data_IF_582571069139
#
_entry.id   IF_582571069139
#
_cell.length_a   1.000
_cell.length_b   1.000
_cell.length_c   1.000
_cell.angle_alpha   90.00
_cell.angle_beta   90.00
_cell.angle_gamma   90.00
#
_symmetry.space_group_name_H-M   'P 1'
#
loop_
_entity.id
_entity.type
_entity.pdbx_description
1 polymer ?
#
# COMPACT_ATOMS: atom_id res chain seq x y z
N UNK A 1 26.29 -55.17 1.48
CA UNK A 1 26.68 -53.50 1.19
C UNK A 1 24.91 -53.35 0.34
N UNK A 2 24.15 -52.75 1.08
CA UNK A 2 24.16 -51.11 0.84
C UNK A 2 23.33 -50.40 -0.78
N UNK A 3 22.10 -50.33 -0.79
CA UNK A 3 21.68 -49.97 -1.94
C UNK A 3 19.84 -49.17 -1.73
N UNK A 4 20.18 -48.67 -0.56
CA UNK A 4 18.67 -47.76 -0.08
C UNK A 4 18.60 -46.43 -1.31
N UNK A 5 17.72 -46.13 -1.95
CA UNK A 5 17.01 -44.97 -2.95
C UNK A 5 16.17 -44.84 -2.70
N UNK A 6 15.52 -44.37 -1.36
CA UNK A 6 13.90 -44.29 -1.46
C UNK A 6 13.84 -42.62 -1.93
N UNK A 7 13.70 -42.14 -2.82
CA UNK A 7 13.40 -40.73 -3.36
C UNK A 7 12.20 -39.91 -2.82
N UNK A 8 13.31 -38.95 -1.95
CA UNK A 8 12.47 -37.79 -0.79
C UNK A 8 11.65 -36.66 -2.23
N UNK A 9 10.17 -36.54 -2.59
CA UNK A 9 9.36 -36.26 -3.06
C UNK A 9 9.15 -34.54 -2.32
N UNK A 10 9.46 -33.80 -2.19
CA UNK A 10 9.84 -32.66 -1.02
C UNK A 10 8.65 -31.75 -2.23
N UNK A 11 7.53 -31.82 -2.12
CA UNK A 11 6.19 -30.83 -2.57
C UNK A 11 6.52 -29.64 -2.13
N UNK A 12 6.94 -28.80 -3.11
CA UNK A 12 7.38 -27.37 -2.78
C UNK A 12 6.10 -26.78 -2.87
N UNK A 13 5.16 -26.50 -1.98
CA UNK A 13 3.94 -25.53 -1.60
C UNK A 13 4.57 -24.09 -1.45
N UNK A 14 4.57 -23.22 -2.85
CA UNK A 14 4.78 -22.38 -2.76
C UNK A 14 3.93 -21.54 -2.68
N UNK A 15 3.70 -21.05 -1.19
CA UNK A 15 2.20 -20.20 -0.92
C UNK A 15 2.76 -18.86 -1.37
N UNK A 16 1.62 -18.26 -2.51
CA UNK A 16 1.22 -17.18 -3.12
C UNK A 16 1.05 -16.16 -2.01
N UNK A 17 2.16 -15.80 -1.55
CA UNK A 17 2.02 -14.64 -0.57
C UNK A 17 1.45 -13.53 -1.45
N UNK A 18 0.22 -13.06 -1.70
CA UNK A 18 -0.62 -12.09 -2.35
C UNK A 18 -0.20 -10.52 -1.10
N UNK A 19 0.89 -9.76 -2.21
CA UNK A 19 1.19 -8.80 -1.59
C UNK A 19 -0.07 -7.30 -2.44
N UNK A 20 -0.38 -6.89 -1.82
CA UNK A 20 -1.29 -5.84 -1.73
C UNK A 20 -0.43 -5.09 -3.29
N UNK A 21 -0.79 -5.18 -4.48
CA UNK A 21 -0.02 -5.03 -5.37
C UNK A 21 -0.96 -3.50 -5.62
N UNK A 22 -0.13 -2.37 -6.32
CA UNK A 22 -0.24 -1.32 -6.69
C UNK A 22 -1.22 -1.15 -7.83
N UNK A 23 -2.34 -0.71 -8.36
CA UNK A 23 -2.90 -1.14 -9.43
C UNK A 23 -3.18 0.46 -10.32
N UNK A 24 -2.98 1.15 -11.14
CA UNK A 24 -2.53 2.52 -11.75
C UNK A 24 -3.94 2.45 -12.02
N UNK A 25 -5.35 3.08 -11.65
CA UNK A 25 -6.54 3.40 -11.89
C UNK A 25 -6.23 4.95 -13.12
N UNK A 26 -5.59 5.52 -12.68
CA UNK A 26 -5.85 6.22 -13.91
C UNK A 26 -4.29 7.55 -13.41
N UNK A 27 -4.44 8.76 -14.38
CA UNK A 27 -3.56 9.85 -14.37
C UNK A 27 -3.87 10.83 -14.48
N UNK A 28 -3.73 12.12 -14.17
CA UNK A 28 -3.55 13.50 -14.73
C UNK A 28 -2.07 13.88 -14.41
N UNK A 29 -1.93 14.92 -15.92
CA UNK A 29 -0.73 15.49 -15.81
C UNK A 29 -0.62 17.01 -15.55
N UNK A 30 0.52 17.02 -14.50
CA UNK A 30 0.45 18.48 -13.91
C UNK A 30 2.24 19.17 -14.27
N UNK A 31 2.16 20.07 -14.14
CA UNK A 31 3.87 20.56 -14.77
C UNK A 31 3.87 20.36 -16.04
N UNK A 32 3.91 20.83 -17.61
CA UNK A 32 4.02 20.58 -18.85
C UNK A 32 5.59 21.40 -18.62
N UNK A 33 6.55 19.96 -18.96
CA UNK A 33 8.15 20.64 -19.48
C UNK A 33 8.03 20.08 -21.08
N UNK A 34 9.24 20.55 -21.85
CA UNK A 34 9.94 20.67 -23.21
C UNK A 34 9.82 18.76 -23.07
N UNK A 35 11.17 19.12 -21.49
CA UNK A 35 11.54 17.01 -22.34
C UNK A 35 10.51 15.90 -20.96
N UNK A 36 9.74 16.08 -20.92
CA UNK A 36 8.02 15.40 -19.98
C UNK A 36 7.43 16.31 -19.07
N UNK A 37 6.03 16.30 -19.29
CA UNK A 37 5.29 16.37 -17.97
C UNK A 37 5.01 15.63 -16.73
N UNK A 38 5.02 16.35 -15.60
CA UNK A 38 4.68 15.72 -14.01
C UNK A 38 3.27 15.05 -14.13
N UNK A 39 2.93 13.97 -13.21
CA UNK A 39 1.72 13.66 -13.36
C UNK A 39 1.25 13.53 -11.77
N UNK A 40 0.27 13.51 -11.27
CA UNK A 40 -0.13 12.71 -10.44
C UNK A 40 -1.23 11.48 -10.63
N UNK A 41 -0.54 10.14 -9.93
CA UNK A 41 -0.87 9.32 -11.15
C UNK A 41 -2.01 8.86 -9.31
N UNK A 42 -3.12 8.45 -9.19
CA UNK A 42 -3.88 7.52 -8.62
C UNK A 42 -4.24 6.06 -8.73
N UNK A 43 -3.99 5.45 -7.54
CA UNK A 43 -3.41 3.43 -7.55
C UNK A 43 -4.06 3.34 -6.43
N UNK A 44 -4.78 2.23 -6.83
CA UNK A 44 -5.54 1.39 -5.90
C UNK A 44 -4.58 0.53 -5.23
N UNK A 45 -4.99 -0.03 -3.71
CA UNK A 45 -4.42 -0.63 -2.87
C UNK A 45 -5.67 -2.05 -1.88
N UNK A 46 -5.85 -2.92 -2.28
CA UNK A 46 -6.23 -3.96 -1.52
C UNK A 46 -5.89 -4.26 -0.19
N UNK A 47 -6.48 -4.04 0.59
CA UNK A 47 -6.47 -4.17 2.24
C UNK A 47 -5.86 -5.74 2.17
N UNK A 48 -4.62 -6.12 2.33
CA UNK A 48 -4.25 -7.86 2.35
C UNK A 48 -5.25 -8.68 3.48
N UNK A 49 -5.57 -8.05 4.33
CA UNK A 49 -5.84 -8.80 5.96
C UNK A 49 -7.47 -8.47 6.03
N UNK A 50 -8.43 -7.34 5.15
CA UNK A 50 -9.62 -7.27 5.43
C UNK A 50 -10.27 -6.75 3.90
N UNK A 51 -11.11 -7.98 3.51
CA UNK A 51 -11.48 -7.95 2.29
C UNK A 51 -12.52 -6.92 2.33
N UNK A 52 -12.80 -6.35 0.79
CA UNK A 52 -13.99 -5.03 0.72
C UNK A 52 -13.43 -3.53 0.84
N UNK A 53 -12.78 -3.66 1.41
CA UNK A 53 -11.79 -2.43 1.62
C UNK A 53 -10.43 -2.21 0.48
N UNK A 54 -10.75 -0.99 -0.08
CA UNK A 54 -9.81 -0.43 -1.20
C UNK A 54 -9.30 1.24 -0.68
N UNK A 55 -7.87 0.98 -0.80
CA UNK A 55 -7.61 2.14 -0.56
C UNK A 55 -6.81 2.92 -2.16
N UNK A 56 -7.59 4.40 -2.01
CA UNK A 56 -6.67 4.67 -3.12
C UNK A 56 -5.97 5.71 -2.70
N UNK A 57 -4.62 5.56 -3.21
CA UNK A 57 -3.55 6.71 -2.95
C UNK A 57 -3.57 7.45 -4.42
N UNK A 58 -3.19 8.77 -4.07
CA UNK A 58 -2.83 10.12 -5.02
C UNK A 58 -1.20 10.45 -4.73
N UNK A 59 -0.66 10.30 -5.40
CA UNK A 59 0.78 10.75 -5.59
C UNK A 59 1.84 11.56 -6.62
N UNK A 60 2.08 12.64 -6.70
CA UNK A 60 3.05 12.89 -7.83
C UNK A 60 4.43 11.82 -8.28
N UNK A 61 4.21 11.85 -9.49
CA UNK A 61 4.77 11.24 -10.00
C UNK A 61 5.87 11.84 -11.44
N UNK A 62 7.70 12.22 -11.34
CA UNK A 62 8.36 13.30 -12.23
C UNK A 62 8.21 12.58 -13.37
N UNK A 63 8.29 13.42 -14.53
CA UNK A 63 8.11 13.28 -15.94
C UNK A 63 9.45 12.93 -16.42
N UNK A 64 9.45 13.15 -17.54
CA UNK A 64 10.66 13.18 -18.69
C UNK A 64 11.52 12.32 -18.38
N UNK A 65 13.04 12.30 -19.27
CA UNK A 65 14.27 11.21 -19.37
C UNK A 65 14.34 11.08 -17.87
N UNK A 66 14.49 11.52 -17.23
CA UNK A 66 14.86 11.27 -15.49
C UNK A 66 13.80 10.73 -14.83
N UNK A 67 12.66 11.07 -15.52
CA UNK A 67 11.34 10.40 -14.20
C UNK A 67 11.26 8.51 -15.06
N UNK A 68 11.54 8.79 -16.50
CA UNK A 68 11.55 7.93 -17.05
C UNK A 68 12.74 6.43 -16.40
N UNK A 69 13.63 7.19 -16.50
CA UNK A 69 15.05 5.95 -15.71
C UNK A 69 15.00 5.73 -14.52
N UNK A 70 13.93 6.13 -13.99
CA UNK A 70 13.69 6.03 -12.36
C UNK A 70 14.81 7.02 -11.06
N UNK A 71 15.58 8.42 -11.60
CA UNK A 71 16.53 8.75 -11.51
C UNK A 71 15.97 9.74 -11.10
N UNK A 72 14.53 10.40 -10.96
CA UNK A 72 14.32 11.77 -10.38
C UNK A 72 13.52 10.96 -9.33
N UNK A 73 13.58 12.27 -8.24
CA UNK A 73 12.80 11.76 -7.04
C UNK A 73 10.97 12.70 -7.02
N UNK A 74 10.16 12.06 -7.13
CA UNK A 74 9.39 11.97 -6.68
C UNK A 74 8.94 12.86 -5.72
N UNK A 75 7.75 14.16 -6.01
CA UNK A 75 7.67 15.22 -4.57
C UNK A 75 6.88 13.95 -3.55
N UNK A 76 7.35 14.41 -2.08
CA UNK A 76 6.52 13.40 -1.23
C UNK A 76 5.33 13.51 -0.82
N UNK A 77 4.28 14.63 -1.49
CA UNK A 77 3.11 14.82 -1.25
C UNK A 77 2.19 13.48 -2.21
N UNK A 78 1.16 13.37 -0.78
CA UNK A 78 0.39 12.10 -0.86
C UNK A 78 -0.81 11.79 -0.31
N UNK A 79 -1.91 11.55 -0.53
CA UNK A 79 -3.11 11.53 -0.49
C UNK A 79 -3.72 10.28 -0.14
N UNK A 80 -5.09 9.79 0.95
CA UNK A 80 -5.20 8.17 0.66
C UNK A 80 -6.84 8.78 1.15
N UNK A 81 -7.12 8.05 0.23
CA UNK A 81 -8.93 7.96 0.66
C UNK A 81 -9.31 6.31 0.39
N UNK A 82 -9.67 5.78 1.75
CA UNK A 82 -10.08 4.55 1.67
C UNK A 82 -11.56 4.29 1.92
N UNK A 83 -11.87 2.88 0.87
CA UNK A 83 -13.73 3.02 0.76
C UNK A 83 -13.75 1.59 1.01
N UNK A 84 -15.25 1.25 1.39
CA UNK A 84 -15.93 -0.07 1.48
C UNK A 84 -16.05 -0.09 -0.12
N UNK A 85 -15.39 -1.25 -0.89
CA UNK A 85 -16.09 -1.11 -2.10
C UNK A 85 -16.52 -2.70 -2.38
N UNK A 86 -17.26 -3.59 -1.27
CA UNK A 86 -17.24 -5.15 -1.17
C UNK A 86 -17.65 -5.33 0.41
N UNK A 87 -18.55 -6.22 0.55
CA UNK A 87 -18.59 -6.86 1.92
C UNK A 87 -17.35 -7.30 2.99
N UNK A 88 -17.32 -6.31 3.89
CA UNK A 88 -15.80 -6.38 4.79
C UNK A 88 -15.84 -7.65 5.57
N UNK A 89 -15.16 -8.49 5.37
CA UNK A 89 -14.55 -9.72 5.51
C UNK A 89 -12.90 -9.75 6.55
N UNK A 90 -12.90 -10.46 7.80
CA UNK A 90 -11.23 -10.44 8.33
C UNK A 90 -10.56 -11.72 7.78
N UNK A 91 -9.85 -12.07 7.02
CA UNK A 91 -9.00 -13.32 7.29
C UNK A 91 -8.27 -13.52 8.34
N UNK A 92 -8.61 -12.75 8.84
CA UNK A 92 -7.64 -13.12 10.85
C UNK A 92 -7.62 -12.05 11.54
N UNK A 93 -7.12 -12.05 12.85
CA UNK A 93 -6.68 -11.17 14.02
C UNK A 93 -6.10 -10.26 13.42
N UNK A 94 -6.50 -9.08 13.36
CA UNK A 94 -5.62 -7.72 12.68
C UNK A 94 -4.77 -7.42 13.96
N UNK A 95 -3.60 -6.95 13.84
CA UNK A 95 -2.93 -6.39 14.93
C UNK A 95 -3.32 -4.91 15.17
N UNK A 96 -3.55 -4.26 15.87
CA UNK A 96 -3.69 -2.54 16.64
C UNK A 96 -3.16 -2.06 16.09
N UNK A 97 -1.63 -1.59 15.11
CA UNK A 97 -1.49 -1.49 14.15
C UNK A 97 -0.01 -2.38 13.13
N UNK A 98 -0.32 -1.95 11.91
CA UNK A 98 0.17 -2.56 10.91
C UNK A 98 0.54 -2.10 9.81
N UNK A 99 1.36 -2.19 8.95
CA UNK A 99 1.79 -1.58 7.41
C UNK A 99 1.37 -2.70 6.34
N UNK A 100 -0.12 -1.56 5.92
CA UNK A 100 -0.93 -2.89 5.05
C UNK A 100 0.25 -2.39 3.84
N UNK A 101 0.96 -1.76 3.84
CA UNK A 101 1.61 -1.56 2.12
C UNK A 101 3.14 -0.57 2.39
N UNK A 102 3.98 -1.00 1.48
CA UNK A 102 5.03 -0.03 1.60
C UNK A 102 5.90 0.11 -0.08
N UNK A 103 5.69 1.35 -0.78
CA UNK A 103 6.69 1.33 -2.17
C UNK A 103 7.36 2.06 -1.99
N UNK A 104 8.36 2.11 -2.93
CA UNK A 104 9.56 2.80 -3.07
C UNK A 104 9.59 4.32 -4.02
N UNK A 105 9.52 5.29 -3.71
CA UNK A 105 9.12 6.19 -4.69
C UNK A 105 10.92 6.78 -5.26
N UNK A 106 11.85 6.47 -4.49
CA UNK A 106 12.49 6.92 -5.07
C UNK A 106 14.20 6.26 -5.48
N UNK A 107 14.57 5.59 -6.43
CA UNK A 107 16.56 5.40 -5.86
C UNK A 107 17.01 5.88 -4.75
N UNK A 108 16.69 6.94 -4.28
CA UNK A 108 17.45 7.71 -3.02
C UNK A 108 16.48 7.83 -1.57
N UNK A 109 15.45 7.06 -1.23
CA UNK A 109 15.47 6.89 -0.04
C UNK A 109 14.06 7.36 0.63
N UNK A 110 13.04 7.44 -0.81
CA UNK A 110 11.79 7.78 -0.76
C UNK A 110 10.53 6.46 -0.44
N UNK A 111 9.89 6.31 1.21
CA UNK A 111 9.38 5.18 0.44
C UNK A 111 8.15 5.86 1.32
N UNK A 112 7.02 5.63 0.26
CA UNK A 112 5.38 5.84 1.01
C UNK A 112 5.11 4.33 1.58
N UNK A 113 4.46 5.02 2.69
CA UNK A 113 3.55 4.05 3.07
C UNK A 113 2.12 4.21 3.79
N UNK A 114 1.62 3.02 3.95
CA UNK A 114 0.45 3.23 4.64
C UNK A 114 0.15 2.19 5.33
N UNK A 115 -0.17 2.54 6.73
CA UNK A 115 -0.80 1.79 7.85
C UNK A 115 -1.79 1.85 8.38
N UNK A 116 -2.44 0.69 8.85
CA UNK A 116 -3.80 0.37 9.00
C UNK A 116 -3.36 0.38 11.12
N UNK A 117 -4.55 1.13 11.35
CA UNK A 117 -4.70 1.10 12.89
C UNK A 117 -6.08 1.07 13.61
N UNK A 118 -6.56 0.12 14.36
CA UNK A 118 -7.94 -0.35 14.86
C UNK A 118 -8.19 0.37 15.53
N UNK A 119 -9.25 1.24 15.44
CA UNK A 119 -9.71 1.76 16.54
C UNK A 119 -11.18 1.07 16.90
N UNK A 120 -10.49 0.15 18.12
CA UNK A 120 -11.96 -0.81 19.06
C UNK A 120 -13.30 -0.28 19.47
N UNK A 121 -12.43 1.06 19.54
CA UNK A 121 -14.25 2.60 20.60
C UNK A 121 -14.72 2.54 19.56
N UNK A 122 -14.54 2.92 18.36
CA UNK A 122 -15.47 3.34 17.59
C UNK A 122 -15.85 2.32 16.36
N UNK A 123 -15.20 1.23 16.29
CA UNK A 123 -15.46 -0.14 15.28
C UNK A 123 -14.68 0.27 14.07
N UNK A 124 -13.79 1.39 14.06
CA UNK A 124 -13.05 1.36 12.79
C UNK A 124 -11.80 1.46 12.28
N UNK A 125 -11.50 0.84 11.05
CA UNK A 125 -10.11 1.21 10.37
C UNK A 125 -9.52 2.13 9.87
N UNK A 126 -8.50 2.73 10.61
CA UNK A 126 -7.99 4.27 9.66
C UNK A 126 -7.09 3.51 9.66
N UNK A 127 -6.66 4.51 7.97
CA UNK A 127 -5.66 4.12 7.36
C UNK A 127 -4.87 5.53 7.60
N UNK A 128 -3.58 5.83 7.62
CA UNK A 128 -2.58 6.57 7.47
C UNK A 128 -1.55 6.56 6.09
N UNK A 129 -1.28 7.33 5.30
CA UNK A 129 -0.49 7.58 4.63
C UNK A 129 0.69 8.12 4.78
N UNK A 130 2.16 8.44 4.76
CA UNK A 130 3.53 9.05 4.80
C UNK A 130 4.02 8.51 4.09
N UNK A 131 5.15 9.46 4.02
CA UNK A 131 6.50 9.08 2.87
C UNK A 131 7.25 9.34 4.00
N UNK A 132 8.72 8.36 3.72
CA UNK A 132 9.81 8.37 5.02
C UNK A 132 10.68 9.56 3.97
N UNK A 133 11.16 10.74 5.14
CA UNK A 133 12.63 11.55 4.15
C UNK A 133 13.76 11.32 5.60
N UNK A 134 14.50 10.91 4.93
CA UNK A 134 15.80 10.45 5.72
C UNK A 134 16.13 11.83 6.45
N UNK A 135 16.22 13.16 5.83
CA UNK A 135 16.71 14.62 6.26
C UNK A 135 16.07 15.16 7.57
N UNK A 136 14.54 14.89 7.37
CA UNK A 136 13.76 16.04 8.12
C UNK A 136 12.55 14.95 8.77
N UNK A 137 12.64 14.00 8.36
CA UNK A 137 11.12 13.14 8.61
C UNK A 137 9.74 13.69 7.39
N UNK A 138 9.17 13.27 7.51
CA UNK A 138 7.69 13.34 6.62
C UNK A 138 6.62 14.34 7.37
N UNK A 139 6.56 15.61 7.42
CA UNK A 139 5.67 16.28 8.03
C UNK A 139 4.05 16.03 6.82
N UNK A 140 3.99 15.68 5.50
CA UNK A 140 3.11 15.18 4.78
C UNK A 140 2.81 13.99 5.13
N UNK A 141 1.65 13.41 5.98
CA UNK A 141 0.62 12.60 5.97
C UNK A 141 -0.48 12.75 5.35
N UNK A 142 -1.61 12.01 4.88
CA UNK A 142 -3.23 11.71 4.85
C UNK A 142 -3.61 10.73 5.59
N UNK A 143 -4.68 11.00 6.21
CA UNK A 143 -5.81 10.08 7.18
C UNK A 143 -6.82 9.71 6.47
N UNK A 144 -7.79 8.64 6.41
CA UNK A 144 -8.91 8.22 6.59
C UNK A 144 -9.17 7.06 6.72
N UNK A 145 -10.63 7.09 7.30
CA UNK A 145 -11.40 5.89 8.29
C UNK A 145 -12.25 5.16 7.82
N UNK A 146 -12.34 4.27 7.58
CA UNK A 146 -13.57 2.83 7.53
C UNK A 146 -14.38 2.85 8.43
N UNK A 147 -15.59 2.93 8.89
CA UNK A 147 -16.13 2.39 9.97
C UNK A 147 -16.60 1.13 9.45
N UNK A 148 -16.47 0.09 10.84
CA UNK A 148 -16.58 -1.23 10.30
C UNK A 148 -18.41 -1.54 10.61
N UNK A 149 -19.27 -1.74 10.22
CA UNK A 149 -20.87 -2.04 9.89
C UNK A 149 -20.97 -2.79 11.64
N UNK A 150 -21.86 -2.03 12.42
CA UNK A 150 -22.03 -2.33 13.96
C UNK A 150 -22.29 -4.09 14.15
N UNK A 151 -22.77 -4.58 13.50
CA UNK A 151 -22.64 -6.39 13.51
C UNK A 151 -21.42 -7.09 13.45
N UNK A 152 -20.67 -6.29 12.81
CA UNK A 152 -19.13 -7.24 12.77
C UNK A 152 -18.25 -6.54 13.61
N UNK A 153 -18.14 -7.34 14.34
CA UNK A 153 -16.69 -6.86 15.29
C UNK A 153 -15.14 -7.28 14.80
N UNK A 154 -14.48 -6.17 14.93
CA UNK A 154 -13.08 -6.23 14.48
C UNK A 154 -11.99 -7.22 15.04
N UNK A 155 -11.77 -8.29 14.75
CA UNK A 155 -11.22 -8.97 15.68
C UNK A 155 -9.30 -8.67 15.75
N UNK A 156 -9.12 -8.34 16.90
CA UNK A 156 -8.01 -8.03 17.17
C UNK A 156 -7.04 -8.63 17.92
N UNK A 157 -5.79 -9.25 17.73
CA UNK A 157 -4.72 -10.01 18.47
C UNK A 157 -3.59 -9.07 18.98
#
# INVERSE_FOLDING_TARGET
MKRSCTILAVAACAAAAGGAHAEEIGSVSTNFRMTGSDKVVIEAYDDPQVDGITCYVSRARTGGIKGQLGMAEDPPEASIACRQVGTIAFKGPLKQQDHVFSERMSVLFKTLHVVRAVDRKRNTLVYLTYSDRIVSGSPQNSVTAVPVPAGTAIPVK
#
